data_IF_674152159076
#
_entry.id   IF_674152159076
#
_cell.length_a   1.000
_cell.length_b   1.000
_cell.length_c   1.000
_cell.angle_alpha   90.00
_cell.angle_beta   90.00
_cell.angle_gamma   90.00
#
_symmetry.space_group_name_H-M   'P 1'
#
loop_
_entity.id
_entity.type
_entity.pdbx_description
1 polymer ?
#
# COMPACT_ATOMS: atom_id res chain seq x y z
N UNK A 1 7.40 -1.54 4.12
CA UNK A 1 6.20 -1.54 4.50
C UNK A 1 5.27 -2.75 3.89
N UNK A 2 4.88 -3.35 4.67
CA UNK A 2 3.79 -4.56 4.09
C UNK A 2 2.06 -3.73 3.70
N UNK A 3 1.59 -4.03 2.45
CA UNK A 3 0.30 -3.14 2.54
C UNK A 3 -0.75 -3.81 1.42
N UNK A 4 -2.54 -3.82 0.96
CA UNK A 4 -2.86 -4.00 0.37
C UNK A 4 -3.52 -3.58 -0.40
N UNK A 5 -3.39 -3.97 -1.70
CA UNK A 5 -4.43 -3.59 -2.71
C UNK A 5 -5.61 -4.00 -3.03
N UNK A 6 -6.57 -3.57 -3.42
CA UNK A 6 -7.58 -4.84 -3.57
C UNK A 6 -7.70 -5.34 -5.33
N UNK A 7 -7.81 -6.07 -6.03
CA UNK A 7 -8.20 -6.88 -7.19
C UNK A 7 -8.50 -5.85 -7.84
N UNK A 8 -9.74 -4.89 -7.79
CA UNK A 8 -9.96 -3.73 -8.61
C UNK A 8 -9.13 -2.65 -9.01
N UNK A 9 -8.23 -2.27 -8.03
CA UNK A 9 -7.34 -1.66 -8.07
C UNK A 9 -5.46 -2.15 -8.73
N UNK A 10 -5.59 -3.31 -8.35
CA UNK A 10 -4.30 -3.87 -8.95
C UNK A 10 -3.70 -3.75 -10.21
N UNK A 11 -4.30 -3.45 -11.75
CA UNK A 11 -4.15 -3.10 -12.60
C UNK A 11 -3.64 -2.06 -12.22
N UNK A 12 -3.70 -1.06 -11.65
CA UNK A 12 -3.48 0.08 -12.01
C UNK A 12 -1.41 0.45 -11.06
N UNK A 13 -0.99 -0.73 -10.45
CA UNK A 13 0.05 -0.57 -9.62
C UNK A 13 1.12 -1.34 -9.86
N UNK A 14 2.43 -0.80 -10.23
CA UNK A 14 3.39 -1.31 -11.03
C UNK A 14 4.43 -1.25 -10.19
N UNK A 15 5.35 -2.72 -10.38
CA UNK A 15 6.32 -2.70 -10.07
C UNK A 15 7.37 -1.21 -9.79
N UNK A 16 7.79 -0.58 -9.36
CA UNK A 16 8.69 0.52 -9.11
C UNK A 16 8.18 1.86 -9.24
N UNK A 17 7.62 1.78 -9.19
CA UNK A 17 6.00 3.25 -8.81
C UNK A 17 6.76 3.68 -7.47
N UNK A 18 6.77 4.87 -7.81
CA UNK A 18 6.76 5.91 -6.55
C UNK A 18 5.82 5.65 -4.94
N UNK A 19 5.82 5.60 -4.01
CA UNK A 19 5.39 6.31 -3.10
C UNK A 19 5.63 7.13 -1.71
N UNK A 20 4.30 7.79 -1.06
CA UNK A 20 4.79 8.83 -0.47
C UNK A 20 4.22 8.17 0.98
N UNK A 21 5.48 8.03 2.34
CA UNK A 21 4.20 7.22 2.97
C UNK A 21 4.41 8.52 4.45
N UNK A 22 3.57 8.37 5.11
CA UNK A 22 3.06 9.17 5.83
C UNK A 22 2.59 8.19 7.32
N UNK A 23 2.73 9.31 8.57
CA UNK A 23 2.50 8.74 9.85
C UNK A 23 2.24 9.60 10.72
N UNK A 24 0.95 9.58 11.63
CA UNK A 24 0.14 10.61 12.64
C UNK A 24 1.46 10.77 13.72
N UNK A 25 2.72 10.09 13.69
CA UNK A 25 3.60 10.46 14.62
C UNK A 25 4.37 11.62 14.07
N UNK A 26 4.61 11.57 12.92
CA UNK A 26 5.40 12.49 12.33
C UNK A 26 5.00 13.42 11.18
N UNK A 27 3.59 14.28 11.59
CA UNK A 27 3.05 14.78 10.55
C UNK A 27 3.26 15.37 9.52
N UNK A 28 4.66 16.33 9.51
CA UNK A 28 5.33 17.04 8.73
C UNK A 28 6.53 16.03 7.62
N UNK A 29 6.30 15.21 8.33
CA UNK A 29 7.42 14.14 7.22
C UNK A 29 6.60 13.27 6.62
N UNK A 30 7.57 13.19 5.02
CA UNK A 30 6.96 12.38 4.01
C UNK A 30 8.01 11.35 3.89
N UNK A 31 7.95 10.40 3.88
CA UNK A 31 9.17 9.28 3.52
C UNK A 31 8.56 8.58 2.04
N UNK A 32 9.82 9.02 1.46
CA UNK A 32 9.88 8.31 -0.21
C UNK A 32 9.62 6.69 -0.33
N UNK A 33 9.11 6.27 -0.97
CA UNK A 33 8.97 4.78 -1.19
C UNK A 33 8.94 4.52 -2.58
N UNK A 34 9.26 3.29 -2.63
CA UNK A 34 8.83 2.56 -4.11
C UNK A 34 8.48 0.76 -3.93
N UNK A 35 7.50 1.23 -4.56
CA UNK A 35 6.89 -0.21 -5.25
C UNK A 35 7.99 -1.49 -5.30
N UNK A 36 8.22 -2.49 -4.48
CA UNK A 36 9.40 -3.34 -4.58
C UNK A 36 8.56 -5.01 -4.53
N UNK A 37 7.76 -5.16 -4.48
CA UNK A 37 7.12 -6.46 -4.93
C UNK A 37 5.30 -6.30 -4.56
N UNK A 38 5.26 -7.07 -6.14
CA UNK A 38 3.25 -7.49 -5.72
C UNK A 38 3.12 -8.66 -5.54
N UNK A 39 2.54 -9.41 -5.04
CA UNK A 39 2.19 -10.78 -4.40
C UNK A 39 1.39 -11.17 -6.10
N UNK A 40 1.34 -12.55 -6.95
CA UNK A 40 0.80 -13.10 -7.55
C UNK A 40 -0.13 -13.94 -7.29
N UNK A 41 -0.54 -14.23 -6.08
CA UNK A 41 -1.63 -14.34 -5.41
C UNK A 41 -2.82 -13.66 -4.76
N UNK A 42 -4.03 -13.67 -4.86
CA UNK A 42 -4.76 -12.68 -4.09
C UNK A 42 -4.61 -13.62 -2.30
N UNK A 43 -4.72 -12.82 -1.75
CA UNK A 43 -5.54 -12.92 -0.16
C UNK A 43 -6.71 -12.68 0.18
N UNK A 44 -7.59 -13.38 0.71
CA UNK A 44 -8.51 -13.09 1.69
C UNK A 44 -8.67 -12.23 2.64
N UNK A 45 -9.69 -10.92 2.74
CA UNK A 45 -9.66 -10.32 4.14
C UNK A 45 -11.01 -10.26 4.63
N UNK A 46 -11.00 -10.67 6.05
CA UNK A 46 -12.31 -10.24 6.24
C UNK A 46 -12.81 -8.83 6.47
N UNK A 47 -13.53 -8.40 6.23
CA UNK A 47 -14.11 -7.24 6.78
C UNK A 47 -15.31 -7.24 7.54
N UNK A 48 -15.18 -6.55 8.40
CA UNK A 48 -16.15 -6.37 9.71
C UNK A 48 -17.71 -5.98 9.11
N UNK A 49 -18.51 -6.82 8.55
CA UNK A 49 -19.29 -6.24 8.31
C UNK A 49 -20.63 -6.86 9.11
N UNK A 50 -21.76 -5.45 9.63
CA UNK A 50 -22.81 -5.71 10.54
C UNK A 50 -24.00 -6.57 9.80
N UNK A 51 -23.84 -7.24 8.71
CA UNK A 51 -24.89 -8.08 8.24
C UNK A 51 -24.97 -9.09 7.32
N UNK A 52 -25.22 -9.68 7.52
CA UNK A 52 -25.31 -11.24 7.09
C UNK A 52 -24.65 -12.08 5.87
N UNK A 53 -24.39 -10.99 4.88
CA UNK A 53 -23.95 -11.41 4.21
C UNK A 53 -22.22 -10.60 3.81
N UNK A 54 -21.74 -12.34 4.66
CA UNK A 54 -20.16 -11.48 4.65
C UNK A 54 -19.33 -11.16 3.20
N UNK A 55 -19.22 -9.96 2.93
CA UNK A 55 -18.13 -9.43 2.25
C UNK A 55 -16.77 -9.98 2.01
N UNK A 56 -16.07 -11.13 1.79
CA UNK A 56 -14.84 -11.09 1.75
C UNK A 56 -14.17 -10.36 0.33
N UNK A 57 -13.29 -9.75 1.02
CA UNK A 57 -12.60 -9.07 -0.45
C UNK A 57 -11.36 -9.50 -0.73
N UNK A 58 -10.76 -9.84 -1.96
CA UNK A 58 -10.08 -10.53 -2.78
C UNK A 58 -8.83 -8.99 -2.76
N UNK A 59 -7.84 -9.25 -2.09
CA UNK A 59 -6.90 -8.33 -1.73
C UNK A 59 -5.50 -9.35 -2.16
N UNK A 60 -4.56 -7.82 -2.87
CA UNK A 60 -2.76 -8.35 -3.11
C UNK A 60 -2.19 -7.77 -2.71
N UNK A 61 -1.33 -8.56 -1.56
CA UNK A 61 0.11 -8.19 -0.58
C UNK A 61 0.76 -7.47 -1.83
N UNK A 62 1.49 -6.17 -1.19
CA UNK A 62 2.73 -5.29 -2.32
C UNK A 62 3.06 -5.23 -0.88
N UNK A 63 4.47 -4.91 -0.97
CA UNK A 63 5.66 -4.04 -0.55
C UNK A 63 6.22 -2.64 -0.98
N UNK A 64 6.22 -1.95 -0.20
CA UNK A 64 6.88 -0.51 -0.35
C UNK A 64 7.95 -0.70 0.46
N UNK A 65 8.98 -0.40 -1.00
CA UNK A 65 10.35 -0.08 0.24
C UNK A 65 10.66 1.43 0.46
N UNK A 66 11.01 1.62 1.76
CA UNK A 66 11.09 3.32 2.08
C UNK A 66 12.11 3.39 2.57
N UNK A 67 13.06 4.48 1.63
CA UNK A 67 13.73 5.51 1.72
C UNK A 67 13.94 6.02 3.53
N UNK A 68 14.27 5.26 4.59
CA UNK A 68 14.31 5.20 6.11
C UNK A 68 15.48 5.64 6.60
N UNK A 69 16.40 6.24 6.45
CA UNK A 69 17.74 6.56 6.40
C UNK A 69 18.59 6.85 7.97
N UNK A 70 17.40 7.58 8.60
CA UNK A 70 17.34 7.69 9.66
C UNK A 70 16.68 7.40 11.27
N UNK A 71 16.10 5.68 10.41
CA UNK A 71 15.43 4.99 11.03
C UNK A 71 14.71 5.56 12.21
N UNK A 72 13.73 6.38 11.52
CA UNK A 72 12.60 6.89 12.41
C UNK A 72 11.38 6.34 12.28
N UNK A 73 11.32 5.50 11.14
CA UNK A 73 10.37 4.33 11.11
C UNK A 73 10.32 3.15 11.92
N UNK A 74 9.75 2.76 12.63
CA UNK A 74 10.42 1.39 13.10
C UNK A 74 9.13 0.06 12.98
N UNK A 75 9.69 -0.81 12.57
CA UNK A 75 8.72 -2.07 12.09
C UNK A 75 7.36 -2.30 13.60
N UNK A 76 6.18 -2.42 13.17
CA UNK A 76 5.28 -1.97 13.77
C UNK A 76 4.33 -0.93 14.10
N UNK A 77 5.24 -0.02 13.31
CA UNK A 77 4.36 1.52 13.23
C UNK A 77 3.65 1.57 12.14
N UNK A 78 2.05 2.49 12.73
CA UNK A 78 0.75 2.24 11.98
C UNK A 78 1.49 3.45 10.72
N UNK A 79 1.46 2.91 9.62
CA UNK A 79 1.42 4.51 8.53
C UNK A 79 0.61 4.00 7.49
N UNK A 80 0.83 5.25 6.43
CA UNK A 80 -0.02 5.72 5.45
C UNK A 80 0.61 5.37 4.00
N UNK A 81 0.56 5.19 2.85
CA UNK A 81 0.80 5.14 1.89
C UNK A 81 -0.19 5.31 0.99
N UNK A 82 0.54 6.64 0.35
CA UNK A 82 -0.01 7.18 -1.19
C UNK A 82 1.08 6.81 -2.46
N UNK A 83 0.50 5.62 -3.37
CA UNK A 83 1.49 5.14 -4.35
C UNK A 83 0.81 6.28 -5.68
N UNK A 84 1.83 6.98 -6.57
CA UNK A 84 2.11 7.94 -7.41
C UNK A 84 1.85 7.29 -8.16
N UNK A 85 0.47 6.93 -8.76
CA UNK A 85 0.22 6.02 -10.00
C UNK A 85 0.48 6.94 -11.41
N UNK A 86 1.10 6.46 -11.75
CA UNK A 86 2.00 7.44 -13.25
C UNK A 86 0.73 7.44 -14.24
N UNK A 87 0.30 8.98 -14.47
CA UNK A 87 -0.89 8.99 -15.34
C UNK A 87 -0.38 8.18 -16.63
N UNK A 88 -1.46 7.48 -16.91
CA UNK A 88 -1.63 6.57 -17.87
C UNK A 88 -1.43 7.65 -19.31
N UNK A 89 -0.34 7.83 -19.91
CA UNK A 89 0.26 8.84 -21.06
C UNK A 89 -1.44 8.45 -21.83
N UNK A 90 -1.80 9.59 -21.65
CA UNK A 90 -3.35 9.55 -22.72
C UNK A 90 -2.35 9.47 -24.15
N UNK A 91 -3.04 8.72 -25.11
CA UNK A 91 -2.02 8.20 -26.39
C UNK A 91 -1.80 9.90 -27.00
#
# INVERSE_FOLDING_TARGET
MRAYVNEPDLGRVHLGEAAIVTTDNLPAEHFRGRVSFIAENAEFTPKTVDTYAERVTLVYRIRIDIDNRHHELVPGMPVDARIELARASSR
#
